data_IF_791408246857
#
_entry.id   IF_791408246857
#
_cell.length_a   1.000
_cell.length_b   1.000
_cell.length_c   1.000
_cell.angle_alpha   90.00
_cell.angle_beta   90.00
_cell.angle_gamma   90.00
#
_symmetry.space_group_name_H-M   'P 1'
#
loop_
_entity.id
_entity.type
_entity.pdbx_description
1 polymer ?
#
# COMPACT_ATOMS: atom_id res chain seq x y z
N UNK A 1 3.78 -17.47 9.81
CA UNK A 1 4.01 -15.88 9.75
C UNK A 1 3.36 -15.32 8.55
N UNK A 2 3.55 -15.68 7.67
CA UNK A 2 3.39 -15.40 6.24
C UNK A 2 1.89 -15.23 6.41
N UNK A 3 0.92 -16.20 6.94
CA UNK A 3 -0.07 -16.19 6.98
C UNK A 3 -1.24 -15.32 8.40
N UNK A 4 -0.52 -14.80 8.67
CA UNK A 4 -0.34 -14.13 10.10
C UNK A 4 -1.40 -13.72 10.60
N UNK A 5 -1.66 -12.54 9.09
CA UNK A 5 -2.88 -11.56 9.51
C UNK A 5 -4.15 -12.14 9.25
N UNK A 6 -4.58 -13.36 9.24
CA UNK A 6 -5.35 -13.97 8.70
C UNK A 6 -6.40 -14.26 10.81
N UNK A 7 -5.14 -14.44 11.27
CA UNK A 7 -5.11 -15.01 13.06
C UNK A 7 -5.30 -13.69 14.01
N UNK A 8 -4.08 -12.96 13.57
CA UNK A 8 -3.94 -11.60 14.70
C UNK A 8 -4.89 -10.50 14.48
N UNK A 9 -4.91 -10.06 15.13
CA UNK A 9 -5.70 -8.91 15.57
C UNK A 9 -5.05 -7.90 14.37
N UNK A 10 -6.27 -6.66 13.81
CA UNK A 10 -5.72 -5.72 13.00
C UNK A 10 -4.53 -5.29 13.46
N UNK A 11 -3.25 -4.53 13.42
CA UNK A 11 -2.94 -3.55 14.19
C UNK A 11 -3.55 -2.42 14.28
N UNK A 12 -3.85 -1.67 15.88
CA UNK A 12 -4.58 -0.49 16.26
C UNK A 12 -3.38 0.89 15.43
N UNK A 13 -4.47 1.66 14.79
CA UNK A 13 -3.91 3.04 14.25
C UNK A 13 -4.61 4.12 15.13
N UNK A 14 -3.60 4.38 16.24
CA UNK A 14 -3.83 5.37 17.27
C UNK A 14 -4.01 6.91 16.08
N UNK A 15 -5.37 7.56 15.92
CA UNK A 15 -5.41 8.42 15.07
C UNK A 15 -4.94 9.98 16.23
N UNK A 16 -4.51 10.85 15.94
CA UNK A 16 -4.60 11.99 16.31
C UNK A 16 -4.82 13.18 15.28
N UNK A 17 -5.76 14.29 15.95
CA UNK A 17 -6.41 15.31 14.86
C UNK A 17 -5.19 16.38 14.12
N UNK A 18 -5.10 16.69 13.22
CA UNK A 18 -4.47 17.54 12.27
C UNK A 18 -5.26 18.79 12.58
N UNK A 19 -5.20 19.39 13.43
CA UNK A 19 -5.93 20.47 13.61
C UNK A 19 -4.69 21.67 14.46
N UNK A 20 -3.70 21.78 14.14
CA UNK A 20 -3.07 22.93 14.74
C UNK A 20 -2.75 24.06 13.49
N UNK A 21 -2.31 25.28 14.27
CA UNK A 21 -2.34 26.30 13.13
C UNK A 21 -1.56 26.08 12.07
N UNK A 22 -0.56 25.15 11.84
CA UNK A 22 0.47 24.73 10.63
C UNK A 22 -0.29 23.46 10.39
N UNK A 23 -1.39 23.04 10.50
CA UNK A 23 -2.73 22.29 9.39
C UNK A 23 -1.65 21.49 8.44
N UNK A 24 -1.24 20.11 8.32
CA UNK A 24 -0.60 19.41 6.70
C UNK A 24 -1.64 19.50 6.34
N UNK A 25 -1.33 19.40 5.07
CA UNK A 25 -2.27 19.39 3.82
C UNK A 25 -1.60 18.97 2.67
N UNK A 26 -0.47 19.01 2.73
CA UNK A 26 0.21 18.23 1.70
C UNK A 26 -0.30 16.52 1.52
N UNK A 27 0.69 15.56 0.11
CA UNK A 27 0.70 14.76 0.07
C UNK A 27 1.72 13.76 0.69
N UNK A 28 1.82 12.83 1.75
CA UNK A 28 2.01 11.64 2.08
C UNK A 28 2.28 10.68 1.37
N UNK A 29 3.70 10.01 1.07
CA UNK A 29 3.81 9.33 0.63
C UNK A 29 4.59 7.85 1.27
N UNK A 30 4.24 6.66 1.84
CA UNK A 30 4.97 5.86 2.74
C UNK A 30 5.24 4.47 2.15
N UNK A 31 6.51 3.86 1.73
CA UNK A 31 7.25 2.78 1.30
C UNK A 31 7.04 1.83 1.69
N UNK A 32 6.33 0.68 1.71
CA UNK A 32 5.97 -0.67 2.52
C UNK A 32 6.72 -1.60 2.07
N UNK A 33 7.83 -2.36 2.23
CA UNK A 33 7.79 -3.84 2.03
C UNK A 33 6.53 -4.84 2.24
N UNK A 34 6.71 -5.54 1.18
CA UNK A 34 5.57 -6.67 1.20
C UNK A 34 6.07 -7.82 1.20
N UNK A 35 5.62 -8.81 2.13
CA UNK A 35 5.08 -10.35 2.07
C UNK A 35 4.53 -10.72 2.15
N UNK A 36 3.43 -11.82 0.85
CA UNK A 36 2.30 -11.84 0.93
C UNK A 36 1.87 -13.43 0.40
N UNK A 37 1.59 -14.16 0.03
CA UNK A 37 0.70 -15.28 -0.26
C UNK A 37 0.32 -15.18 -1.54
N UNK A 38 0.01 -15.50 -2.62
CA UNK A 38 -0.99 -15.36 -3.50
C UNK A 38 -2.16 -16.85 -2.99
N UNK A 39 -3.35 -16.35 -3.20
CA UNK A 39 -4.24 -17.29 -2.75
C UNK A 39 -4.31 -18.25 -4.15
N UNK A 40 -4.50 -17.78 -4.97
CA UNK A 40 -4.70 -18.89 -6.20
C UNK A 40 -3.55 -19.95 -6.20
N UNK A 41 -2.39 -19.65 -5.71
CA UNK A 41 -1.21 -20.99 -6.48
C UNK A 41 -0.60 -21.31 -4.93
N UNK A 42 -1.11 -20.56 -4.17
CA UNK A 42 -0.12 -20.23 -2.60
C UNK A 42 1.68 -20.27 -2.61
N UNK A 43 1.68 -19.66 -3.95
CA UNK A 43 3.15 -19.18 -3.66
C UNK A 43 3.17 -17.94 -3.29
N UNK A 44 4.50 -18.02 -2.98
CA UNK A 44 4.87 -16.18 -1.96
C UNK A 44 4.92 -15.13 -2.95
N UNK A 45 4.84 -14.09 -2.75
CA UNK A 45 4.34 -12.55 -3.36
C UNK A 45 5.59 -11.88 -2.47
N UNK A 46 6.49 -11.23 -2.82
CA UNK A 46 7.67 -9.98 -2.67
C UNK A 46 7.32 -8.86 -3.23
N UNK A 47 7.50 -7.69 -2.90
CA UNK A 47 7.30 -6.63 -3.15
C UNK A 47 7.25 -5.41 -2.55
N UNK A 48 6.68 -4.09 -3.01
CA UNK A 48 6.87 -2.74 -1.98
C UNK A 48 5.46 -2.47 -2.50
N UNK A 49 4.95 -1.83 -1.25
CA UNK A 49 3.30 -1.14 -1.95
C UNK A 49 3.68 0.89 -1.02
N UNK A 50 3.48 1.43 -2.38
CA UNK A 50 3.42 2.78 -1.88
C UNK A 50 2.13 3.06 -1.88
N UNK A 51 2.22 3.91 -0.43
CA UNK A 51 1.00 4.09 0.29
C UNK A 51 0.61 5.87 -0.02
N UNK A 52 -0.16 6.53 -0.52
CA UNK A 52 -0.03 8.38 -1.00
C UNK A 52 -1.63 8.53 -0.13
N UNK A 53 -1.35 9.72 0.35
CA UNK A 53 -2.56 10.50 1.34
C UNK A 53 -2.71 11.69 1.55
N UNK A 54 -3.79 12.34 1.00
CA UNK A 54 -3.20 14.14 1.59
C UNK A 54 -4.28 14.04 2.44
N UNK A 55 -3.71 14.40 3.47
CA UNK A 55 -4.21 14.32 5.20
C UNK A 55 -5.24 15.06 4.95
N UNK A 56 -5.91 14.70 5.80
CA UNK A 56 -7.98 14.57 6.20
C UNK A 56 -7.54 15.38 7.85
N UNK A 57 -8.45 15.27 8.41
CA UNK A 57 -8.81 15.56 9.97
C UNK A 57 -7.55 15.47 10.88
N UNK A 58 -7.35 14.07 10.25
CA UNK A 58 -6.61 13.16 11.31
C UNK A 58 -5.55 12.45 10.72
N UNK A 59 -4.13 12.48 11.48
CA UNK A 59 -3.17 12.27 11.54
C UNK A 59 -2.61 10.57 12.02
N UNK A 60 -2.15 9.69 11.43
CA UNK A 60 -1.65 8.33 12.01
C UNK A 60 -0.25 8.39 12.29
N UNK A 61 0.55 7.82 13.25
CA UNK A 61 1.84 7.45 13.13
C UNK A 61 2.15 6.73 11.93
N UNK A 62 3.59 7.28 11.10
CA UNK A 62 3.90 7.15 10.39
C UNK A 62 4.04 5.41 9.81
N UNK A 63 4.76 4.38 11.29
CA UNK A 63 4.93 3.42 11.44
C UNK A 63 3.54 2.56 11.08
N UNK A 64 2.60 3.12 11.28
CA UNK A 64 0.88 2.37 11.19
C UNK A 64 0.52 2.22 9.50
N UNK A 65 0.73 3.05 8.47
CA UNK A 65 0.96 2.72 7.46
C UNK A 65 1.18 1.40 6.77
N UNK A 66 2.45 1.24 7.50
CA UNK A 66 3.43 -0.29 7.01
C UNK A 66 3.05 -1.47 7.68
N UNK A 67 2.45 -0.99 9.17
CA UNK A 67 1.78 -2.61 9.80
C UNK A 67 0.58 -2.43 8.96
N UNK A 68 -0.42 -1.74 8.62
CA UNK A 68 -1.61 -2.06 8.03
C UNK A 68 -1.48 -2.67 7.04
N UNK A 69 -0.06 -2.50 5.68
CA UNK A 69 -0.06 -2.82 4.48
C UNK A 69 0.42 -4.43 5.04
N UNK A 70 1.08 -4.51 5.56
CA UNK A 70 1.77 -5.91 6.32
C UNK A 70 0.59 -6.72 6.79
N UNK A 71 -0.15 -6.55 7.42
CA UNK A 71 -0.98 -7.27 7.73
C UNK A 71 -2.29 -7.55 7.11
N UNK A 72 -2.41 -6.28 6.30
CA UNK A 72 -3.40 -7.33 4.77
C UNK A 72 -2.53 -7.74 4.30
N UNK A 73 -1.15 -7.78 3.84
CA UNK A 73 -0.40 -8.92 2.82
C UNK A 73 -0.48 -10.25 3.17
N UNK A 74 -0.42 -10.54 5.00
CA UNK A 74 -0.52 -11.37 5.65
C UNK A 74 -1.62 -12.52 6.01
N UNK A 75 -2.89 -11.99 4.60
CA UNK A 75 -3.70 -12.51 4.74
C UNK A 75 -3.85 -13.84 3.31
N UNK A 76 -3.27 -13.95 2.64
CA UNK A 76 -3.15 -14.45 1.08
C UNK A 76 -4.46 -14.56 0.53
N UNK A 77 -4.08 -13.15 -0.18
CA UNK A 77 -5.09 -12.51 -1.12
C UNK A 77 -4.36 -12.47 -2.68
N UNK A 78 -5.18 -11.97 -3.89
CA UNK A 78 -4.67 -11.88 -5.15
C UNK A 78 -3.85 -10.36 -4.81
N UNK A 79 -3.39 -9.86 -5.84
CA UNK A 79 -2.21 -8.90 -5.77
C UNK A 79 -3.28 -7.40 -5.85
N UNK A 80 -4.98 -7.74 -6.80
CA UNK A 80 -5.40 -6.74 -7.00
C UNK A 80 -6.42 -6.43 -5.71
N UNK A 81 -6.67 -7.40 -4.60
CA UNK A 81 -7.55 -7.84 -3.46
C UNK A 81 -7.00 -6.81 -2.60
N UNK A 82 -5.48 -7.32 -2.53
CA UNK A 82 -4.30 -6.78 -1.64
C UNK A 82 -4.23 -4.99 -1.82
N UNK A 83 -4.26 -4.79 -3.19
CA UNK A 83 -4.01 -2.87 -3.29
C UNK A 83 -5.56 -2.22 -2.77
N UNK A 84 -6.69 -2.93 -2.90
CA UNK A 84 -8.05 -2.22 -2.35
C UNK A 84 -8.75 -2.69 -1.14
N UNK A 85 -7.84 -3.72 -0.49
CA UNK A 85 -7.72 -4.00 1.07
C UNK A 85 -6.81 -2.72 2.10
N UNK A 86 -6.11 -2.95 1.40
CA UNK A 86 -4.99 -1.64 2.28
C UNK A 86 -5.56 -0.12 2.11
N UNK A 87 -6.16 -0.08 0.62
CA UNK A 87 -6.60 1.57 0.53
C UNK A 87 -7.94 1.62 1.72
N UNK A 88 -8.52 0.51 1.22
CA UNK A 88 -9.60 0.36 2.68
C UNK A 88 -9.50 0.54 3.92
N UNK A 89 -8.19 0.21 4.38
CA UNK A 89 -8.35 -0.32 5.90
C UNK A 89 -7.36 1.76 6.67
N UNK A 90 -6.50 2.03 5.33
CA UNK A 90 -6.25 3.41 5.24
C UNK A 90 -7.16 4.41 5.26
N UNK A 91 -8.20 4.28 4.68
CA UNK A 91 -9.41 4.85 4.67
C UNK A 91 -9.92 4.85 6.42
N UNK A 92 -9.99 3.89 6.42
CA UNK A 92 -10.79 3.62 7.75
C UNK A 92 -9.96 3.89 8.59
N UNK A 93 -8.59 4.33 9.03
CA UNK A 93 -8.06 4.37 9.67
C UNK A 93 -7.75 6.44 9.96
N UNK A 94 -7.64 6.93 8.99
CA UNK A 94 -7.23 8.07 8.63
C UNK A 94 -8.48 9.32 8.42
N UNK A 95 -9.62 8.27 7.64
CA UNK A 95 -10.49 9.17 7.40
C UNK A 95 -10.27 9.94 5.90
N UNK A 96 -8.81 9.57 5.54
CA UNK A 96 -9.06 9.82 4.06
C UNK A 96 -9.91 9.95 2.54
N UNK A 97 -10.11 10.75 1.92
CA UNK A 97 -11.07 10.19 1.01
C UNK A 97 -10.48 10.46 -0.15
N UNK A 98 -9.04 11.13 -0.37
CA UNK A 98 -7.93 11.12 -1.28
C UNK A 98 -6.87 10.42 -1.01
N UNK A 99 -6.74 9.72 -1.90
CA UNK A 99 -5.70 8.30 -1.82
C UNK A 99 -5.26 7.58 -2.70
N UNK A 100 -4.11 7.07 -2.61
CA UNK A 100 -3.35 6.50 -3.91
C UNK A 100 -2.53 5.01 -3.26
N UNK A 101 -3.16 3.66 -3.77
CA UNK A 101 -1.94 2.57 -3.11
C UNK A 101 -1.40 1.90 -4.37
N UNK A 102 -0.08 1.70 -4.94
CA UNK A 102 0.76 1.24 -5.90
C UNK A 102 1.38 -0.18 -5.36
N UNK A 103 1.30 -1.06 -6.00
CA UNK A 103 2.21 -2.32 -5.32
C UNK A 103 2.55 -2.85 -6.72
N UNK A 104 4.05 -2.98 -6.19
CA UNK A 104 4.69 -3.93 -7.61
C UNK A 104 5.55 -5.06 -6.95
N UNK A 105 5.30 -6.19 -7.43
CA UNK A 105 5.36 -7.17 -7.06
C UNK A 105 5.82 -8.62 -7.74
N UNK A 106 7.00 -9.45 -7.44
CA UNK A 106 7.69 -10.65 -8.31
C UNK A 106 6.57 -11.17 -7.66
N UNK A 107 5.79 -12.75 -8.14
CA UNK A 107 4.87 -14.17 -8.07
C UNK A 107 5.94 -14.66 -8.12
N UNK A 108 6.19 -15.81 -7.20
CA UNK A 108 6.79 -17.22 -6.97
C UNK A 108 6.19 -18.17 -8.50
N UNK A 109 4.93 -17.85 -8.22
CA UNK A 109 3.86 -18.95 -9.16
C UNK A 109 4.07 -18.50 -10.57
N UNK A 110 4.88 -17.49 -11.19
CA UNK A 110 5.00 -17.15 -12.27
C UNK A 110 6.38 -17.46 -12.45
N UNK A 111 7.07 -16.85 -11.64
CA UNK A 111 8.90 -17.33 -11.53
C UNK A 111 9.68 -18.72 -11.44
N UNK A 112 8.64 -19.65 -10.53
CA UNK A 112 9.43 -21.05 -9.87
C UNK A 112 8.17 -22.34 -10.61
N UNK A 113 7.31 -21.72 -11.66
CA UNK A 113 6.40 -23.18 -11.84
C UNK A 113 5.69 -22.19 -13.01
N UNK A 114 5.13 -22.88 -13.78
CA UNK A 114 4.05 -23.06 -15.01
C UNK A 114 5.06 -22.11 -16.25
N UNK A 115 4.70 -20.75 -16.53
CA UNK A 115 5.79 -19.91 -17.32
C UNK A 115 7.04 -19.88 -17.21
N UNK A 116 7.43 -19.83 -16.14
CA UNK A 116 8.71 -19.99 -15.30
C UNK A 116 9.56 -18.39 -16.11
N UNK A 117 8.90 -17.34 -15.68
CA UNK A 117 8.69 -16.33 -15.97
C UNK A 117 10.00 -15.46 -14.87
N UNK A 118 11.24 -15.79 -14.81
CA UNK A 118 11.67 -15.18 -13.88
C UNK A 118 11.87 -13.31 -13.53
N UNK A 119 11.69 -12.58 -14.30
CA UNK A 119 11.91 -11.22 -14.41
C UNK A 119 10.54 -10.54 -14.68
N UNK A 120 9.63 -11.57 -14.38
CA UNK A 120 8.34 -11.13 -14.52
C UNK A 120 7.81 -10.26 -12.84
N UNK A 121 7.22 -8.58 -13.02
CA UNK A 121 6.84 -7.92 -12.22
C UNK A 121 5.33 -7.37 -12.54
N UNK A 122 4.44 -7.52 -11.13
CA UNK A 122 3.66 -6.79 -11.63
C UNK A 122 3.29 -6.08 -11.09
N UNK A 123 2.37 -4.99 -11.43
CA UNK A 123 2.14 -3.64 -10.64
C UNK A 123 0.34 -3.16 -10.51
N UNK A 124 -0.23 -3.02 -9.96
CA UNK A 124 -1.60 -2.93 -9.47
C UNK A 124 -1.64 -1.07 -8.59
N UNK A 125 -2.83 -0.50 -9.04
CA UNK A 125 -3.13 0.69 -8.68
C UNK A 125 -4.50 1.14 -8.39
N UNK A 126 -4.48 1.47 -6.96
CA UNK A 126 -5.91 1.98 -6.47
C UNK A 126 -5.44 3.06 -6.41
N UNK A 127 -6.83 4.07 -6.72
CA UNK A 127 -6.76 5.31 -6.59
C UNK A 127 -8.05 6.17 -6.41
N UNK A 128 -8.26 6.91 -5.35
CA UNK A 128 -9.43 7.39 -5.11
C UNK A 128 -9.67 8.94 -4.96
N UNK A 129 -10.53 9.63 -4.97
CA UNK A 129 -10.52 11.06 -5.16
C UNK A 129 -9.65 11.55 -6.04
N UNK A 130 -8.63 12.75 -5.55
CA UNK A 130 -8.14 14.05 -6.45
C UNK A 130 -6.85 12.24 -6.76
N UNK A 131 -6.80 11.42 -5.95
CA UNK A 131 -5.07 10.72 -6.68
C UNK A 131 -6.06 9.61 -8.10
N UNK A 132 -7.48 10.36 -8.35
CA UNK A 132 -7.88 9.62 -9.31
C UNK A 132 -8.48 10.66 -10.48
N UNK A 133 -9.31 11.95 -10.07
CA UNK A 133 -9.70 12.85 -10.61
C UNK A 133 -8.75 13.90 -11.33
N UNK A 134 -7.80 13.92 -10.59
CA UNK A 134 -6.76 15.31 -10.70
C UNK A 134 -5.72 14.63 -11.62
N UNK A 135 -5.25 15.19 -12.45
CA UNK A 135 -4.04 14.48 -13.37
C UNK A 135 -2.57 15.35 -12.41
N UNK A 136 -2.57 16.25 -11.86
CA UNK A 136 -1.55 17.16 -11.01
C UNK A 136 -1.62 16.15 -10.00
N UNK A 137 -2.35 16.13 -9.47
CA UNK A 137 -2.12 15.08 -7.53
C UNK A 137 -1.69 13.66 -8.55
N UNK A 138 -2.05 13.07 -9.32
CA UNK A 138 -1.95 11.76 -10.05
C UNK A 138 -0.38 12.05 -10.34
N UNK A 139 -0.01 12.61 -11.11
CA UNK A 139 1.18 12.82 -11.59
C UNK A 139 2.62 13.22 -10.57
N UNK A 140 2.20 13.72 -9.67
CA UNK A 140 3.16 14.18 -7.77
C UNK A 140 3.20 12.72 -7.52
N UNK A 141 2.39 11.70 -6.72
CA UNK A 141 1.95 10.66 -6.42
C UNK A 141 3.21 9.90 -7.00
N UNK A 142 2.78 9.38 -8.25
CA UNK A 142 3.69 9.08 -9.34
C UNK A 142 5.58 9.26 -9.22
N UNK A 143 5.58 10.55 -9.16
CA UNK A 143 6.82 11.34 -9.26
C UNK A 143 7.65 10.99 -7.74
N UNK A 144 6.63 10.46 -7.05
CA UNK A 144 7.40 10.47 -5.95
C UNK A 144 7.96 8.94 -5.15
N UNK A 145 6.83 7.99 -5.84
CA UNK A 145 7.25 6.72 -6.01
C UNK A 145 8.48 6.59 -6.85
N UNK A 146 8.50 7.43 -7.88
CA UNK A 146 9.93 7.59 -8.57
C UNK A 146 11.29 7.58 -7.94
N UNK A 147 11.20 8.98 -6.76
CA UNK A 147 12.11 9.58 -6.32
C UNK A 147 12.48 8.37 -5.02
N UNK A 148 11.04 7.85 -4.55
CA UNK A 148 11.82 6.44 -3.33
C UNK A 148 12.49 5.59 -4.12
N UNK A 149 11.91 4.98 -5.52
CA UNK A 149 12.83 3.99 -5.41
C UNK A 149 13.99 4.21 -6.00
N UNK A 150 14.80 5.74 -6.57
CA UNK A 150 16.08 6.23 -7.29
C UNK A 150 16.74 6.14 -5.65
N UNK A 151 16.11 6.82 -4.51
CA UNK A 151 16.71 6.49 -3.08
C UNK A 151 16.55 5.38 -2.45
N UNK A 152 16.15 4.03 -2.56
CA UNK A 152 16.17 2.60 -2.44
C UNK A 152 17.24 1.62 -3.28
N UNK A 153 18.33 2.16 -4.18
CA UNK A 153 19.30 1.57 -4.77
C UNK A 153 20.40 1.97 -4.06
#
# INVERSE_FOLDING_TARGET
EIMAGRYDVMPSATAFPNDSDDRYEGMLVVRSELKSMCSHHHQPVAGVAYIGIIAADKLIGLSKYTRIAQWCARRGTLQEELANDIAREIESATGAEHLGVYIQATHGCCENRGIMATSSLTQTTVLKGAFKDDNSTKKEFFDNIKLQQEFAR
#
